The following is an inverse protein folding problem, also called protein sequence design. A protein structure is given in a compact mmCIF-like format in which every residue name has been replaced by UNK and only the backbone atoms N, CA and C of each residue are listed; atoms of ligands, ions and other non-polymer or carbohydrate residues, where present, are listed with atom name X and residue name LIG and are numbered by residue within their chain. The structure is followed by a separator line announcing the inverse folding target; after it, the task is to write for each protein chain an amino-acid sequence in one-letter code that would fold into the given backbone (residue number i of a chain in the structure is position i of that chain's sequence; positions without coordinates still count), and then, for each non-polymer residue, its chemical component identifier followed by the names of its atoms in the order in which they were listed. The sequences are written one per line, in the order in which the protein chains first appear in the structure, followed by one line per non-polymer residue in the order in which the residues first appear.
data_IF_278697943583
#
_entry.id   IF_278697943583
#
_cell.length_a   1.000
_cell.length_b   1.000
_cell.length_c   1.000
_cell.angle_alpha   90.00
_cell.angle_beta   90.00
_cell.angle_gamma   90.00
#
_symmetry.space_group_name_H-M   'P 1'
#
loop_
_entity.id
_entity.type
_entity.pdbx_description
1 polymer ?
#
# COMPACT_ATOMS: atom_id res chain seq x y z
N UNK A 1 4.20 -14.08 -0.07
CA UNK A 1 3.11 -13.46 0.79
C UNK A 1 3.23 -12.11 1.28
N UNK A 2 3.67 -11.87 2.07
CA UNK A 2 4.14 -10.21 1.79
C UNK A 2 4.62 -9.20 0.91
N UNK A 3 5.17 -9.86 0.29
CA UNK A 3 5.94 -9.37 -1.03
C UNK A 3 4.70 -9.38 -2.25
N UNK A 4 4.45 -10.55 -2.07
CA UNK A 4 2.91 -10.59 -3.42
C UNK A 4 2.11 -9.94 -2.99
N UNK A 5 2.10 -9.63 -1.70
CA UNK A 5 0.79 -8.61 -1.51
C UNK A 5 1.06 -6.82 -1.70
N UNK A 6 1.98 -6.55 -1.26
CA UNK A 6 2.88 -5.20 -1.52
C UNK A 6 2.66 -4.93 -3.46
N UNK A 7 3.15 -6.16 -4.11
CA UNK A 7 2.97 -5.90 -5.14
C UNK A 7 1.72 -6.13 -5.94
N UNK A 8 0.87 -6.80 -5.27
CA UNK A 8 -0.78 -6.78 -5.91
C UNK A 8 -1.33 -5.10 -5.47
N UNK A 9 -1.41 -4.45 -4.55
CA UNK A 9 -1.39 -3.74 -4.13
C UNK A 9 -0.98 -2.20 -5.06
N UNK A 10 0.25 -2.17 -5.40
CA UNK A 10 1.46 -1.46 -6.02
C UNK A 10 0.80 -1.44 -7.66
N UNK A 11 0.28 -2.85 -8.06
CA UNK A 11 -0.52 -3.09 -9.54
C UNK A 11 -1.53 -2.40 -9.73
N UNK A 12 -2.12 -2.01 -8.47
CA UNK A 12 -3.50 -1.42 -8.52
C UNK A 12 -3.67 0.36 -8.19
N UNK A 13 -1.59 0.82 -7.94
CA UNK A 13 -1.79 2.27 -7.96
C UNK A 13 -2.27 2.96 -9.52
N UNK A 14 -3.18 3.85 -8.92
CA UNK A 14 -3.21 5.15 -10.11
C UNK A 14 -2.53 6.26 -9.53
N UNK A 15 -1.40 7.13 -10.98
CA UNK A 15 -0.81 8.54 -11.02
C UNK A 15 -1.49 9.26 -11.87
N UNK A 16 -1.44 10.54 -11.50
CA UNK A 16 -1.64 11.75 -11.61
C UNK A 16 -0.75 12.38 -11.71
N UNK A 17 -1.06 13.46 -13.34
CA UNK A 17 0.32 14.43 -13.01
C UNK A 17 -0.76 15.73 -12.76
N UNK A 18 -0.04 16.18 -11.69
CA UNK A 18 -0.16 17.65 -11.27
C UNK A 18 0.39 18.66 -12.03
N UNK A 19 -0.83 19.90 -11.78
CA UNK A 19 -0.62 20.83 -12.85
C UNK A 19 0.97 21.82 -12.28
N UNK A 20 1.52 21.41 -10.92
CA UNK A 20 2.72 21.96 -10.90
C UNK A 20 3.78 20.83 -10.93
N UNK A 21 3.12 19.73 -11.77
CA UNK A 21 4.34 19.13 -12.54
C UNK A 21 5.30 18.03 -12.20
N UNK A 22 4.28 17.72 -10.78
CA UNK A 22 5.04 16.64 -9.83
C UNK A 22 3.82 15.43 -9.94
N UNK A 23 3.90 14.18 -10.09
CA UNK A 23 3.26 12.92 -9.51
C UNK A 23 2.35 12.66 -8.63
N UNK A 24 1.19 12.80 -8.42
CA UNK A 24 0.97 12.48 -7.53
C UNK A 24 0.41 10.71 -7.44
N UNK A 25 0.48 9.73 -6.43
CA UNK A 25 0.17 8.24 -6.95
C UNK A 25 -0.57 7.95 -5.76
N UNK A 26 -1.62 7.15 -5.80
CA UNK A 26 -2.32 6.65 -4.62
C UNK A 26 -2.54 4.95 -5.22
N UNK A 27 -3.24 4.67 -3.87
CA UNK A 27 -3.77 2.86 -3.90
C UNK A 27 -5.28 3.29 -3.72
N UNK A 28 -6.08 3.21 -4.21
CA UNK A 28 -7.36 2.68 -3.96
C UNK A 28 -7.77 1.64 -3.02
N UNK A 29 -8.57 2.07 -2.11
CA UNK A 29 -9.12 1.34 -0.90
C UNK A 29 -7.78 1.38 0.11
N UNK A 30 -7.00 1.91 -0.04
CA UNK A 30 -5.51 2.33 1.08
C UNK A 30 -6.15 3.36 1.89
N UNK A 31 -7.07 3.89 2.75
CA UNK A 31 -6.58 4.81 3.24
C UNK A 31 -5.78 5.84 3.54
N UNK A 32 -5.28 6.63 3.45
CA UNK A 32 -3.98 7.33 4.05
C UNK A 32 -2.83 7.20 3.41
N UNK A 33 -2.97 6.14 2.40
CA UNK A 33 -1.60 5.76 1.57
C UNK A 33 -1.87 6.38 -0.12
N UNK A 34 -0.79 7.35 0.09
CA UNK A 34 -0.47 7.87 -1.21
C UNK A 34 0.94 8.53 -1.22
N UNK A 35 1.35 9.11 -2.22
CA UNK A 35 3.04 10.11 -2.74
C UNK A 35 2.98 11.01 -3.50
N UNK A 36 3.95 12.04 -3.73
CA UNK A 36 3.97 13.11 -4.25
C UNK A 36 5.13 13.18 -4.60
N UNK A 37 5.66 13.01 -6.04
CA UNK A 37 7.07 13.14 -6.53
C UNK A 37 7.38 13.93 -7.54
N UNK A 38 8.69 14.58 -7.81
CA UNK A 38 9.25 15.42 -9.17
C UNK A 38 8.62 14.18 -10.68
N UNK A 39 9.03 12.86 -10.21
CA UNK A 39 8.94 12.09 -11.82
C UNK A 39 8.13 10.73 -11.29
N UNK A 40 7.77 9.99 -11.53
CA UNK A 40 6.80 8.66 -11.56
C UNK A 40 8.00 8.07 -10.97
N UNK A 41 8.76 7.61 -11.41
CA UNK A 41 9.41 6.64 -10.95
C UNK A 41 9.74 6.49 -8.96
N UNK A 42 9.74 8.40 -8.95
CA UNK A 42 10.73 8.05 -7.37
C UNK A 42 9.18 8.54 -6.93
N UNK A 43 7.79 9.06 -7.34
CA UNK A 43 6.36 8.91 -6.86
C UNK A 43 6.04 7.16 -6.43
N UNK A 44 6.43 6.41 -7.29
CA UNK A 44 6.13 5.02 -7.23
C UNK A 44 7.25 4.24 -5.89
N UNK A 45 8.30 4.89 -6.13
CA UNK A 45 9.02 4.26 -4.62
C UNK A 45 8.73 4.75 -3.34
N UNK A 46 8.17 6.15 -3.55
CA UNK A 46 8.08 6.60 -1.94
C UNK A 46 6.65 6.05 -1.97
N UNK A 47 5.48 5.46 -2.84
CA UNK A 47 3.95 5.41 -2.85
C UNK A 47 4.58 3.81 -1.92
N UNK A 48 5.18 3.09 -2.78
CA UNK A 48 5.84 1.80 -1.92
C UNK A 48 6.35 2.00 -0.75
N UNK A 49 6.89 2.64 -0.27
CA UNK A 49 7.51 3.17 0.62
C UNK A 49 6.14 3.06 2.38
N UNK A 50 5.42 4.00 1.71
CA UNK A 50 4.51 4.56 2.01
C UNK A 50 3.63 3.22 2.77
N UNK A 51 3.15 2.76 1.41
CA UNK A 51 2.30 1.29 1.50
C UNK A 51 3.13 0.23 2.94
N UNK A 52 4.48 0.34 2.49
CA UNK A 52 5.21 -0.70 3.76
C UNK A 52 4.81 -0.08 5.18
N UNK A 53 4.74 1.01 5.35
CA UNK A 53 4.79 2.01 6.36
C UNK A 53 3.05 1.66 7.24
N UNK A 54 2.90 1.80 6.11
CA UNK A 54 1.08 1.64 6.46
C UNK A 54 0.61 0.39 6.80
N UNK A 55 1.32 -0.68 6.16
CA UNK A 55 0.96 -2.07 6.91
C UNK A 55 1.13 -2.25 7.61
N UNK A 56 2.31 -2.02 8.51
CA UNK A 56 3.51 -2.37 9.80
C UNK A 56 2.43 -1.78 10.80
N UNK A 57 1.68 -0.08 10.49
CA UNK A 57 1.07 0.37 11.46
C UNK A 57 0.09 -0.60 11.92
N UNK A 58 -0.94 -0.96 10.62
CA UNK A 58 -2.11 -1.77 10.92
C UNK A 58 -1.59 -3.04 11.45
N UNK A 59 -0.57 -3.57 11.05
CA UNK A 59 -0.39 -5.17 12.00
C UNK A 59 0.09 -4.62 13.87
N UNK A 60 0.59 -3.91 13.56
CA UNK A 60 0.65 -3.18 14.97
C UNK A 60 -0.60 -3.52 16.45
N UNK A 61 -1.15 -2.07 15.33
CA UNK A 61 -2.16 -2.18 16.08
C UNK A 61 -3.74 -3.00 15.91
N UNK A 62 -3.04 -4.47 15.47
CA UNK A 62 -4.17 -5.38 14.92
C UNK A 62 -5.70 -5.35 14.30
N UNK A 63 -5.30 -3.88 13.10
CA UNK A 63 -6.14 -3.61 12.37
C UNK A 63 -6.23 -4.42 10.86
N UNK A 64 -6.84 -4.51 11.13
CA UNK A 64 -7.88 -5.85 9.29
C UNK A 64 -6.98 -4.54 8.77
N UNK A 65 -6.48 -5.38 7.11
CA UNK A 65 -5.83 -5.20 6.11
C UNK A 65 -7.00 -5.58 4.60
N UNK A 66 -6.97 -5.03 3.73
CA UNK A 66 -7.91 -5.95 2.90
C UNK A 66 -7.34 -6.68 2.02
N UNK A 67 -8.08 -7.32 1.70
CA UNK A 67 -7.82 -8.96 1.15
C UNK A 67 -7.84 -8.30 -0.66
N UNK A 68 -6.61 -8.50 -1.31
CA UNK A 68 -6.20 -8.12 -2.60
C UNK A 68 -5.59 -9.57 -3.23
N UNK A 69 -6.12 -9.85 -4.39
CA UNK A 69 -5.43 -10.72 -5.37
C UNK A 69 -5.77 -12.26 -4.47
N UNK A 70 -6.85 -12.47 -3.90
CA UNK A 70 -7.26 -13.56 -2.95
C UNK A 70 -5.91 -13.79 -1.47
N UNK A 71 -5.00 -12.54 -1.69
CA UNK A 71 -4.17 -12.47 -0.38
C UNK A 71 -4.72 -12.17 0.83
N UNK A 72 -5.01 -12.98 1.96
CA UNK A 72 -5.06 -12.20 3.27
C UNK A 72 -4.09 -12.52 4.10
N UNK A 73 -3.52 -11.44 4.16
CA UNK A 73 -2.57 -10.86 5.64
C UNK A 73 -3.23 -11.20 7.18
N UNK A 74 -4.36 -11.14 6.98
CA UNK A 74 -5.07 -11.18 8.42
C UNK A 74 -5.13 -12.37 9.21
N UNK A 75 -4.21 -12.56 10.03
CA UNK A 75 -3.72 -13.71 10.70
C UNK A 75 -4.88 -14.04 11.93
N UNK A 76 -5.60 -14.64 11.66
CA UNK A 76 -6.53 -15.51 12.71
C UNK A 76 -5.55 -15.86 13.59
N UNK A 77 -6.11 -15.38 15.63
CA UNK A 77 -4.95 -16.09 16.56
C UNK A 77 -5.21 -17.92 16.01
N UNK A 78 -4.17 -18.28 15.69
CA UNK A 78 -4.74 -19.88 16.27
C UNK A 78 -4.62 -20.18 17.27
N UNK A 79 -5.58 -20.65 17.68
CA UNK A 79 -6.06 -21.28 19.03
C UNK A 79 -5.11 -22.35 19.13
N UNK A 80 -3.61 -21.71 20.06
CA UNK A 80 -3.15 -23.42 20.42
C UNK A 80 -3.85 -23.79 21.70
N UNK A 81 -4.44 -25.23 21.59
CA UNK A 81 -4.55 -26.17 22.54
C UNK A 81 -4.31 -26.64 23.33
#
# INVERSE_FOLDING_TARGET
MLTNYIQAAMHQATYELLGDGTFYGEIPGFQGVWANATTLEACREELQSALEDWILVRISDRLVLPVIDEIDLNVQPQEVA
#
